data_IF_927183009238
#
_entry.id   IF_927183009238
#
_cell.length_a   1.000
_cell.length_b   1.000
_cell.length_c   1.000
_cell.angle_alpha   90.00
_cell.angle_beta   90.00
_cell.angle_gamma   90.00
#
_symmetry.space_group_name_H-M   'P 1'
#
loop_
_entity.id
_entity.type
_entity.pdbx_description
1 polymer ?
#
# COMPACT_ATOMS: atom_id res chain seq x y z
N UNK A 1 8.26 6.11 22.98
CA UNK A 1 7.38 5.25 22.07
C UNK A 1 5.94 5.91 22.01
N UNK A 2 6.04 6.46 21.08
CA UNK A 2 4.90 7.52 20.95
C UNK A 2 3.61 7.05 20.07
N UNK A 3 2.73 7.00 21.56
CA UNK A 3 1.33 6.72 21.57
C UNK A 3 0.33 7.38 19.80
N UNK A 4 0.35 6.32 18.85
CA UNK A 4 -0.56 6.78 17.83
C UNK A 4 -1.54 7.41 18.54
N UNK A 5 -1.41 8.25 17.78
CA UNK A 5 -2.93 8.95 18.29
C UNK A 5 -4.25 8.93 17.29
N UNK A 6 -4.96 7.76 17.38
CA UNK A 6 -6.31 7.57 16.99
C UNK A 6 -7.22 8.43 17.06
N UNK A 7 -7.77 8.57 15.75
CA UNK A 7 -8.60 9.65 15.41
C UNK A 7 -10.22 8.78 14.98
N UNK A 8 -11.54 9.17 15.80
CA UNK A 8 -12.31 8.59 15.71
C UNK A 8 -13.14 9.52 14.39
N UNK A 9 -13.42 8.60 13.88
CA UNK A 9 -14.01 8.87 12.23
C UNK A 9 -15.54 8.24 12.33
N UNK A 10 -16.50 9.25 11.79
CA UNK A 10 -17.57 8.60 11.79
C UNK A 10 -18.04 8.22 9.84
N UNK A 11 -17.91 6.67 9.92
CA UNK A 11 -18.80 6.47 8.59
C UNK A 11 -19.82 6.25 8.16
N UNK A 12 -20.62 6.12 7.22
CA UNK A 12 -21.48 5.70 6.65
C UNK A 12 -21.35 4.49 5.88
N UNK A 13 -21.62 3.15 6.35
CA UNK A 13 -22.09 1.75 6.05
C UNK A 13 -23.33 1.27 5.45
N UNK A 14 -23.16 0.05 4.55
CA UNK A 14 -24.38 -0.78 4.41
C UNK A 14 -24.97 -1.26 5.58
N UNK A 15 -26.22 -1.24 6.02
CA UNK A 15 -26.82 -1.70 7.25
C UNK A 15 -26.99 -3.32 7.55
N UNK A 16 -26.89 -3.65 6.29
CA UNK A 16 -27.32 -5.08 6.32
C UNK A 16 -25.67 -5.73 6.49
N UNK A 17 -25.03 -5.13 5.94
CA UNK A 17 -23.35 -5.65 6.18
C UNK A 17 -23.22 -5.01 7.72
N UNK A 18 -23.43 -4.02 8.21
CA UNK A 18 -23.31 -3.88 9.62
C UNK A 18 -23.71 -4.68 10.61
N UNK A 19 -25.50 -5.34 10.48
CA UNK A 19 -25.96 -6.41 10.98
C UNK A 19 -25.34 -8.09 11.12
N UNK A 20 -24.86 -8.43 9.90
CA UNK A 20 -24.01 -9.53 9.44
C UNK A 20 -22.98 -8.98 10.39
N UNK A 21 -21.67 -8.33 10.31
CA UNK A 21 -20.66 -8.38 10.96
C UNK A 21 -21.03 -8.16 12.64
N UNK A 22 -22.03 -7.62 12.74
CA UNK A 22 -22.30 -7.63 14.46
C UNK A 22 -22.81 -9.00 14.66
N UNK A 23 -23.61 -9.58 14.06
CA UNK A 23 -23.86 -11.37 14.07
C UNK A 23 -22.96 -12.23 14.17
N UNK A 24 -21.98 -11.84 13.92
CA UNK A 24 -20.66 -12.99 13.24
C UNK A 24 -19.79 -12.13 14.00
N UNK A 25 -19.85 -11.47 15.23
CA UNK A 25 -18.87 -11.35 15.89
C UNK A 25 -17.74 -9.89 15.14
N UNK A 26 -17.93 -9.86 14.24
CA UNK A 26 -16.65 -8.96 13.53
C UNK A 26 -16.43 -7.20 13.76
N UNK A 27 -15.10 -7.68 13.99
CA UNK A 27 -14.81 -6.00 14.87
C UNK A 27 -14.08 -4.91 13.33
N UNK A 28 -15.74 -4.40 13.00
CA UNK A 28 -15.92 -3.57 12.27
C UNK A 28 -14.76 -2.36 12.30
N UNK A 29 -14.27 -1.90 13.63
CA UNK A 29 -13.28 -1.07 13.65
C UNK A 29 -11.96 -1.62 13.11
N UNK A 30 -11.53 -2.44 13.48
CA UNK A 30 -10.30 -3.67 12.95
C UNK A 30 -10.64 -3.45 11.54
N UNK A 31 -11.56 -4.15 11.25
CA UNK A 31 -11.81 -4.40 9.67
C UNK A 31 -11.51 -3.04 8.87
N UNK A 32 -11.95 -2.05 9.05
CA UNK A 32 -12.29 -0.83 8.31
C UNK A 32 -10.59 -0.38 8.40
N UNK A 33 -9.75 -0.59 9.80
CA UNK A 33 -8.62 0.04 9.82
C UNK A 33 -7.52 -1.12 8.67
N UNK A 34 -8.14 -2.16 8.86
CA UNK A 34 -7.46 -2.94 7.35
C UNK A 34 -7.03 -2.56 6.49
N UNK A 35 -8.73 -2.65 5.61
CA UNK A 35 -8.94 -2.16 4.34
C UNK A 35 -8.27 -1.05 4.45
N UNK A 36 -8.54 -0.04 4.85
CA UNK A 36 -7.98 1.40 4.80
C UNK A 36 -6.65 1.31 4.37
N UNK A 37 -6.22 0.75 5.44
CA UNK A 37 -4.27 0.58 5.43
C UNK A 37 -4.16 0.55 3.86
N UNK A 38 -4.67 -0.71 3.55
CA UNK A 38 -4.16 -1.60 2.48
C UNK A 38 -4.81 -0.37 1.32
N UNK A 39 -6.04 -0.06 1.27
CA UNK A 39 -6.67 1.00 -0.23
C UNK A 39 -5.32 2.15 0.03
N UNK A 40 -4.72 2.68 1.00
CA UNK A 40 -3.64 3.23 1.15
C UNK A 40 -2.56 3.76 0.78
N UNK A 41 -1.95 1.95 1.14
CA UNK A 41 -0.89 1.52 0.51
C UNK A 41 -0.57 1.65 -0.92
N UNK A 42 -1.79 0.76 -1.48
CA UNK A 42 -2.18 0.80 -3.00
C UNK A 42 -2.17 2.06 -3.56
N UNK A 43 -2.82 3.00 -2.76
CA UNK A 43 -2.46 4.62 -3.48
C UNK A 43 -1.34 4.88 -3.20
N UNK A 44 -0.80 4.91 -2.17
CA UNK A 44 0.75 5.70 -2.36
C UNK A 44 1.61 4.91 -3.48
N UNK A 45 1.58 3.42 -3.49
CA UNK A 45 2.46 2.85 -4.63
C UNK A 45 2.31 3.20 -5.55
N UNK A 46 0.91 3.54 -6.37
CA UNK A 46 0.15 3.74 -7.53
C UNK A 46 1.06 5.38 -7.63
N UNK A 47 0.93 6.46 -6.71
CA UNK A 47 1.79 8.08 -6.80
C UNK A 47 3.36 7.41 -7.38
N UNK A 48 4.02 6.86 -6.32
CA UNK A 48 5.14 6.40 -6.17
C UNK A 48 5.54 6.65 -7.65
N UNK A 49 4.89 4.96 -8.25
CA UNK A 49 5.04 4.51 -9.79
C UNK A 49 4.63 5.66 -10.88
N UNK A 50 4.54 6.23 -10.86
CA UNK A 50 3.65 7.53 -11.26
C UNK A 50 4.99 8.44 -11.54
N UNK A 51 5.49 8.70 -10.26
CA UNK A 51 6.41 10.03 -9.82
C UNK A 51 7.77 9.51 -10.35
N UNK A 52 7.77 8.54 -9.88
CA UNK A 52 9.25 7.44 -10.69
C UNK A 52 9.60 6.61 -11.91
N UNK A 53 8.17 6.79 -12.50
CA UNK A 53 7.86 6.05 -14.10
C UNK A 53 9.43 6.68 -15.05
N UNK A 54 9.54 7.72 -15.10
CA UNK A 54 10.78 8.36 -15.48
C UNK A 54 11.91 8.13 -15.58
N UNK A 55 12.37 7.61 -13.67
CA UNK A 55 13.25 7.48 -13.41
C UNK A 55 13.62 5.43 -13.83
N UNK A 56 12.66 5.22 -13.90
CA UNK A 56 12.64 3.73 -14.12
C UNK A 56 12.98 3.40 -15.57
N UNK A 57 11.91 4.25 -16.44
CA UNK A 57 12.91 4.14 -17.57
C UNK A 57 14.24 4.31 -17.84
N UNK A 58 14.50 5.41 -17.76
CA UNK A 58 16.24 5.96 -17.71
C UNK A 58 17.21 5.09 -17.56
N UNK A 59 17.18 4.26 -16.39
CA UNK A 59 17.59 3.04 -15.86
C UNK A 59 17.46 1.68 -16.42
N UNK A 60 16.29 1.71 -16.74
CA UNK A 60 16.04 0.49 -17.64
C UNK A 60 16.63 0.37 -19.13
N UNK A 61 16.52 1.46 -19.57
CA UNK A 61 17.52 1.89 -21.22
C UNK A 61 18.88 1.59 -20.39
N UNK A 62 19.24 2.53 -19.50
CA UNK A 62 20.86 2.13 -19.41
C UNK A 62 21.39 0.97 -19.13
N UNK A 63 20.10 0.10 -18.29
CA UNK A 63 20.86 -1.63 -18.43
C UNK A 63 20.72 -2.00 -19.53
N UNK A 64 19.55 -1.96 -20.47
CA UNK A 64 19.65 -2.10 -21.41
C UNK A 64 20.63 -2.15 -22.79
N UNK A 65 21.37 -0.98 -22.37
CA UNK A 65 22.48 -0.24 -22.96
C UNK A 65 23.93 -1.12 -22.96
N UNK A 66 24.30 -0.99 -21.20
CA UNK A 66 25.52 -1.11 -20.50
C UNK A 66 25.39 -2.20 -19.98
N UNK A 67 24.33 -3.07 -19.96
CA UNK A 67 24.28 -4.61 -19.04
C UNK A 67 24.03 -3.81 -17.60
N UNK A 68 23.92 -4.74 -16.54
CA UNK A 68 23.59 -4.62 -15.25
C UNK A 68 25.17 -4.22 -14.53
N UNK A 69 24.91 -2.90 -14.02
CA UNK A 69 26.08 -2.20 -13.15
C UNK A 69 26.45 -3.44 -12.18
N UNK A 70 28.08 -3.78 -11.94
CA UNK A 70 28.79 -4.51 -11.14
C UNK A 70 28.12 -6.28 -10.99
N UNK A 71 27.56 -6.32 -11.95
CA UNK A 71 27.09 -7.68 -12.19
C UNK A 71 28.68 -8.53 -12.20
N UNK A 72 29.53 -8.29 -12.64
CA UNK A 72 31.15 -8.85 -12.99
C UNK A 72 31.72 -9.33 -11.33
N UNK A 73 31.28 -8.71 -10.27
CA UNK A 73 31.50 -8.99 -8.78
C UNK A 73 30.14 -9.21 -7.92
N UNK A 74 29.40 -10.12 -8.61
CA UNK A 74 27.82 -10.69 -7.97
C UNK A 74 28.99 -11.98 -7.26
N UNK A 75 28.81 -12.21 -6.57
CA UNK A 75 29.46 -13.57 -5.58
C UNK A 75 27.41 -14.52 -5.78
N UNK A 76 28.11 -15.90 -6.12
CA UNK A 76 26.68 -16.64 -6.00
C UNK A 76 27.26 -17.42 -4.85
#
# INVERSE_FOLDING_TARGET
MGIAQRRSTSLTLDRQLLDEARALGVNISRAAEAGLTEAVRAARMRSWQAENAAAIAGFNAYIEAEGVPLASRRKF
#
